data_IF_484339440588
#
_entry.id   IF_484339440588
#
_cell.length_a   1.000
_cell.length_b   1.000
_cell.length_c   1.000
_cell.angle_alpha   90.00
_cell.angle_beta   90.00
_cell.angle_gamma   90.00
#
_symmetry.space_group_name_H-M   'P 1'
#
loop_
_entity.id
_entity.type
_entity.pdbx_description
1 polymer ?
#
# COMPACT_ATOMS: atom_id res chain seq x y z
N UNK A 1 -9.25 33.20 -10.21
CA UNK A 1 -7.85 33.55 -9.46
C UNK A 1 -7.57 32.02 -9.91
N UNK A 2 -6.15 32.07 -10.52
CA UNK A 2 -5.68 30.76 -10.37
C UNK A 2 -4.94 31.20 -8.94
N UNK A 3 -4.51 30.00 -8.16
CA UNK A 3 -3.59 29.92 -6.72
C UNK A 3 -2.60 29.61 -7.20
N UNK A 4 -1.48 30.04 -6.73
CA UNK A 4 -0.10 28.76 -7.17
C UNK A 4 -0.11 27.57 -6.29
N UNK A 5 0.73 26.18 -6.59
CA UNK A 5 1.17 25.14 -5.53
C UNK A 5 2.03 26.12 -4.24
N UNK A 6 2.48 26.48 -4.42
CA UNK A 6 3.37 27.80 -3.33
C UNK A 6 2.30 28.54 -2.33
N UNK A 7 1.62 29.21 -3.19
CA UNK A 7 0.32 29.52 -2.37
C UNK A 7 -0.58 28.69 -1.43
N UNK A 8 -1.31 27.84 -2.23
CA UNK A 8 -1.64 26.34 -1.78
C UNK A 8 -1.14 26.10 -0.49
N UNK A 9 0.15 25.32 -0.50
CA UNK A 9 0.51 24.59 0.38
C UNK A 9 1.03 25.55 1.60
N UNK A 10 1.63 26.91 0.99
CA UNK A 10 1.90 28.19 2.69
C UNK A 10 0.52 28.29 3.62
N UNK A 11 -0.72 27.64 3.10
CA UNK A 11 -1.92 28.26 3.30
C UNK A 11 -2.09 27.13 4.66
N UNK A 12 -2.67 27.32 5.90
CA UNK A 12 -3.21 26.20 6.95
C UNK A 12 -4.47 25.44 6.37
N UNK A 13 -3.76 23.84 6.89
CA UNK A 13 -4.56 22.98 6.71
C UNK A 13 -6.25 22.80 6.18
N UNK A 14 -6.89 23.87 7.35
CA UNK A 14 -8.62 24.46 7.61
C UNK A 14 -8.74 25.12 6.09
N UNK A 15 -7.55 26.10 5.35
CA UNK A 15 -8.12 26.81 4.18
C UNK A 15 -7.50 25.98 3.16
N UNK A 16 -6.46 25.27 3.13
CA UNK A 16 -6.76 24.33 2.13
C UNK A 16 -7.42 23.44 1.75
N UNK A 17 -8.29 22.86 2.69
CA UNK A 17 -9.48 22.15 2.77
C UNK A 17 -10.35 23.36 2.55
N UNK A 18 -11.30 24.13 2.65
CA UNK A 18 -12.05 25.35 2.53
C UNK A 18 -12.01 25.27 0.77
N UNK A 19 -10.62 25.80 0.32
CA UNK A 19 -10.46 25.97 -1.10
C UNK A 19 -10.65 25.07 -2.02
N UNK A 20 -9.98 23.30 -1.25
CA UNK A 20 -10.54 22.13 -2.13
C UNK A 20 -12.19 21.88 -2.10
N UNK A 21 -12.95 22.15 -1.25
CA UNK A 21 -14.48 22.10 -0.92
C UNK A 21 -15.19 22.99 -1.89
N UNK A 22 -14.77 23.92 -1.82
CA UNK A 22 -15.27 25.52 -2.51
C UNK A 22 -15.07 25.18 -3.90
N UNK A 23 -13.94 24.63 -4.60
CA UNK A 23 -13.53 24.23 -6.46
C UNK A 23 -14.14 22.69 -6.58
N UNK A 24 -14.06 21.73 -5.63
CA UNK A 24 -14.45 20.43 -5.99
C UNK A 24 -15.00 19.81 -5.71
N UNK A 25 -16.39 20.30 -4.87
CA UNK A 25 -17.63 19.89 -4.23
C UNK A 25 -18.94 20.75 -4.10
N UNK A 26 -18.31 22.31 -4.51
CA UNK A 26 -19.29 23.28 -4.65
C UNK A 26 -19.36 24.10 -6.25
N UNK A 27 -18.82 24.03 -6.33
CA UNK A 27 -18.70 24.82 -7.82
C UNK A 27 -18.48 23.73 -9.14
N UNK A 28 -18.18 22.48 -8.55
CA UNK A 28 -18.21 21.45 -9.66
C UNK A 28 -19.22 20.41 -8.84
N UNK A 29 -19.87 19.30 -9.61
CA UNK A 29 -20.07 18.00 -9.21
C UNK A 29 -18.80 17.43 -9.33
N UNK A 30 -18.96 16.43 -7.48
CA UNK A 30 -17.77 15.61 -7.16
C UNK A 30 -18.03 14.30 -7.91
N UNK A 31 -17.36 14.38 -8.73
CA UNK A 31 -17.17 12.96 -9.94
C UNK A 31 -15.98 12.31 -9.95
N UNK A 32 -15.53 12.82 -9.87
CA UNK A 32 -13.89 11.39 -9.29
C UNK A 32 -13.84 10.60 -8.36
N UNK A 33 -13.53 9.76 -8.51
CA UNK A 33 -13.16 8.80 -7.35
C UNK A 33 -12.80 8.77 -5.56
N UNK A 34 -11.59 10.09 -6.06
CA UNK A 34 -11.42 10.90 -4.66
C UNK A 34 -12.41 11.46 -4.33
N UNK A 35 -13.16 12.49 -4.97
CA UNK A 35 -14.23 13.51 -4.43
C UNK A 35 -15.54 12.37 -4.04
N UNK A 36 -16.26 11.57 -4.56
CA UNK A 36 -17.11 10.67 -4.20
C UNK A 36 -16.77 9.89 -3.30
N UNK A 37 -15.44 9.50 -2.65
CA UNK A 37 -14.79 8.46 -1.44
C UNK A 37 -15.02 9.63 -0.03
N UNK A 38 -14.96 10.86 -0.55
CA UNK A 38 -14.92 11.54 0.49
C UNK A 38 -16.91 11.84 0.83
N UNK A 39 -17.51 11.77 0.36
CA UNK A 39 -18.84 11.95 -0.26
C UNK A 39 -19.40 10.72 0.75
N UNK A 40 -18.98 9.57 0.31
CA UNK A 40 -18.86 8.27 1.17
C UNK A 40 -18.64 8.30 2.28
N UNK A 41 -17.76 8.16 2.69
CA UNK A 41 -17.44 8.55 4.20
C UNK A 41 -18.42 9.36 4.88
N UNK A 42 -18.95 10.82 4.50
CA UNK A 42 -19.47 11.45 5.07
C UNK A 42 -21.08 11.04 5.32
N UNK A 43 -21.66 10.29 4.57
CA UNK A 43 -22.85 9.74 4.11
C UNK A 43 -22.75 8.41 5.14
N UNK A 44 -21.23 8.02 5.54
CA UNK A 44 -21.80 6.57 6.20
C UNK A 44 -21.54 7.11 7.70
N UNK A 45 -20.84 8.10 7.90
CA UNK A 45 -20.60 8.44 9.49
C UNK A 45 -22.19 9.58 9.96
N UNK A 46 -23.26 9.16 8.69
CA UNK A 46 -24.68 9.89 9.44
C UNK A 46 -24.83 11.68 8.92
N UNK A 47 -23.56 12.13 8.08
CA UNK A 47 -23.44 13.13 7.97
C UNK A 47 -23.83 13.61 6.29
N UNK A 48 -25.03 13.18 5.81
CA UNK A 48 -25.51 13.00 4.62
C UNK A 48 -26.38 14.61 4.71
N UNK A 49 -27.02 15.21 5.54
CA UNK A 49 -27.79 16.26 5.64
C UNK A 49 -26.62 17.49 5.21
N UNK A 50 -25.63 17.21 6.31
CA UNK A 50 -24.58 18.36 6.04
C UNK A 50 -23.88 18.55 4.65
N UNK A 51 -23.43 16.85 3.82
CA UNK A 51 -23.30 17.21 2.73
C UNK A 51 -24.24 17.71 1.79
N UNK A 52 -25.41 17.52 1.58
CA UNK A 52 -26.84 17.78 1.15
C UNK A 52 -26.49 19.32 0.77
N UNK A 53 -26.72 20.11 2.02
CA UNK A 53 -26.70 21.70 1.98
C UNK A 53 -25.03 21.86 2.11
N UNK A 54 -24.49 21.17 1.83
CA UNK A 54 -22.66 21.67 1.32
C UNK A 54 -21.84 22.14 2.40
N UNK A 55 -22.54 22.22 3.75
CA UNK A 55 -22.31 22.70 5.40
C UNK A 55 -20.89 21.66 5.78
N UNK A 56 -19.56 22.24 5.26
CA UNK A 56 -18.07 22.16 5.61
C UNK A 56 -17.95 22.44 7.30
N UNK A 57 -18.61 23.75 7.56
CA UNK A 57 -18.34 24.21 9.01
C UNK A 57 -19.28 22.51 10.06
N UNK A 58 -20.18 22.83 9.99
CA UNK A 58 -21.56 21.58 10.59
C UNK A 58 -20.27 19.81 10.41
N UNK A 59 -19.72 19.85 8.99
CA UNK A 59 -18.97 18.80 9.48
C UNK A 59 -17.90 18.23 10.15
N UNK A 60 -16.90 19.94 10.03
CA UNK A 60 -15.93 19.91 11.29
C UNK A 60 -16.57 20.13 12.31
N UNK A 61 -17.83 20.71 13.03
CA UNK A 61 -18.20 20.52 14.00
C UNK A 61 -18.40 18.99 14.60
N UNK A 62 -19.07 18.11 13.94
CA UNK A 62 -18.71 16.69 14.34
C UNK A 62 -18.05 16.48 14.61
N UNK A 63 -17.09 16.52 13.85
CA UNK A 63 -15.48 15.91 13.58
C UNK A 63 -14.84 15.75 15.36
N UNK A 64 -14.57 17.80 15.89
CA UNK A 64 -14.52 17.76 16.66
C UNK A 64 -14.79 17.21 17.81
N UNK A 65 -16.22 16.79 17.80
CA UNK A 65 -16.71 16.29 19.18
C UNK A 65 -16.67 14.79 19.30
N UNK A 66 -15.34 13.92 18.35
CA UNK A 66 -15.49 12.61 18.13
C UNK A 66 -14.46 12.21 19.59
N UNK A 67 -14.48 11.34 20.12
CA UNK A 67 -13.13 10.70 21.04
C UNK A 67 -12.31 9.59 19.84
N UNK A 68 -11.03 9.71 19.87
CA UNK A 68 -10.03 9.29 18.59
C UNK A 68 -10.44 7.42 18.87
N UNK A 69 -10.33 6.97 20.14
CA UNK A 69 -10.49 5.55 20.30
C UNK A 69 -11.47 5.03 19.75
N UNK A 70 -12.94 6.15 20.21
CA UNK A 70 -14.24 4.87 19.48
C UNK A 70 -14.22 5.38 18.08
N UNK A 71 -13.85 6.80 17.64
CA UNK A 71 -13.70 6.94 16.27
C UNK A 71 -13.18 5.75 15.16
N UNK A 72 -12.00 5.32 15.60
CA UNK A 72 -11.17 4.12 15.10
C UNK A 72 -12.17 3.11 14.89
N UNK A 73 -12.80 2.72 16.18
CA UNK A 73 -13.98 1.55 16.26
C UNK A 73 -14.71 1.95 15.53
N UNK A 74 -15.58 2.35 15.56
CA UNK A 74 -16.10 3.44 14.23
C UNK A 74 -16.04 3.05 12.76
N UNK A 75 -14.53 3.27 12.89
CA UNK A 75 -14.44 3.21 11.44
C UNK A 75 -14.15 2.40 10.76
N UNK A 76 -13.73 1.18 11.68
CA UNK A 76 -13.34 -0.45 11.68
C UNK A 76 -14.75 -1.05 11.46
N UNK A 77 -15.62 -0.92 11.77
CA UNK A 77 -16.69 -1.15 12.40
C UNK A 77 -17.70 -1.34 10.83
N UNK A 78 -17.55 0.36 10.59
CA UNK A 78 -18.33 0.70 9.43
C UNK A 78 -17.64 0.20 8.28
N UNK A 79 -16.30 0.19 7.67
CA UNK A 79 -15.93 -0.39 6.72
C UNK A 79 -15.38 -1.70 6.71
N UNK A 80 -15.86 -2.86 7.57
CA UNK A 80 -15.96 -4.03 7.99
C UNK A 80 -14.31 -4.70 7.92
N UNK A 81 -13.38 -3.88 8.58
CA UNK A 81 -12.49 -4.43 8.86
C UNK A 81 -11.51 -5.06 10.25
N UNK A 82 -11.07 -6.56 9.93
CA UNK A 82 -10.36 -6.59 10.85
C UNK A 82 -9.31 -6.59 11.84
N UNK A 83 -8.33 -5.90 10.90
CA UNK A 83 -6.78 -5.47 11.08
C UNK A 83 -6.60 -4.45 10.01
N UNK A 84 -5.71 -3.45 10.07
CA UNK A 84 -4.79 -3.39 9.16
C UNK A 84 -3.71 -3.27 9.11
N UNK A 85 -2.43 -2.85 8.19
CA UNK A 85 -1.17 -3.57 8.53
C UNK A 85 -0.96 -2.07 7.96
N UNK A 86 -0.13 -1.11 8.89
CA UNK A 86 0.82 0.05 8.94
C UNK A 86 2.13 0.26 8.06
N UNK A 87 2.40 1.09 7.38
CA UNK A 87 3.70 1.52 6.99
C UNK A 87 4.38 1.92 7.29
N UNK A 88 5.73 0.91 8.25
CA UNK A 88 6.63 1.95 9.62
C UNK A 88 7.72 2.53 8.98
N UNK A 89 8.21 3.38 9.03
CA UNK A 89 10.00 3.54 8.71
C UNK A 89 11.04 4.04 9.45
N UNK A 90 11.81 3.11 9.79
CA UNK A 90 12.62 3.71 10.80
C UNK A 90 13.69 4.37 10.21
N UNK A 91 13.83 4.96 8.93
CA UNK A 91 14.12 5.90 8.65
C UNK A 91 13.88 7.81 8.95
N UNK A 92 12.77 7.61 9.40
CA UNK A 92 11.90 8.56 9.70
C UNK A 92 12.28 9.11 11.27
N UNK A 93 13.16 9.74 11.93
CA UNK A 93 13.16 10.48 13.26
C UNK A 93 11.95 10.15 14.05
N UNK A 94 10.94 11.19 13.57
CA UNK A 94 9.99 11.20 13.90
C UNK A 94 8.81 10.15 14.45
N UNK A 95 9.09 9.20 13.51
CA UNK A 95 8.10 7.65 13.65
C UNK A 95 9.28 7.16 15.31
N UNK A 96 10.57 6.82 14.25
CA UNK A 96 11.49 6.37 15.62
C UNK A 96 11.34 6.97 17.16
N UNK A 97 11.34 7.98 17.23
CA UNK A 97 10.75 8.45 18.52
C UNK A 97 9.52 7.88 19.30
N UNK A 98 8.67 7.90 18.15
CA UNK A 98 7.39 7.11 18.87
C UNK A 98 7.46 6.05 19.22
N UNK A 99 7.96 4.98 18.48
CA UNK A 99 8.58 2.95 18.54
C UNK A 99 9.24 3.14 20.17
N UNK A 100 9.92 4.86 20.15
CA UNK A 100 11.15 4.06 21.28
C UNK A 100 10.40 4.68 22.90
N UNK A 101 9.19 5.31 22.55
CA UNK A 101 8.54 5.60 24.11
C UNK A 101 7.33 4.50 24.20
N UNK A 102 7.90 3.73 23.62
CA UNK A 102 7.07 2.12 23.96
C UNK A 102 5.70 1.79 24.22
N UNK A 103 4.55 2.82 23.50
CA UNK A 103 3.67 2.59 23.28
C UNK A 103 3.40 1.30 22.70
N UNK A 104 2.84 0.56 22.82
CA UNK A 104 2.70 -0.95 21.60
C UNK A 104 1.61 -0.99 20.67
N UNK A 105 1.30 -1.80 19.90
CA UNK A 105 0.22 -1.64 19.20
C UNK A 105 -1.00 -2.38 19.82
N UNK A 106 -2.32 -1.45 19.53
CA UNK A 106 -3.24 -2.44 19.21
C UNK A 106 -3.66 -3.67 18.36
N UNK A 107 -4.19 -4.59 18.57
CA UNK A 107 -4.66 -6.13 17.92
C UNK A 107 -4.50 -5.66 16.29
N UNK A 108 -5.61 -4.18 16.30
CA UNK A 108 -6.06 -3.59 15.30
C UNK A 108 -5.29 -3.50 14.34
N UNK A 109 -3.32 -2.91 14.82
CA UNK A 109 -2.41 -2.24 13.93
C UNK A 109 -1.64 -3.08 13.86
N UNK A 110 -1.13 -4.13 13.15
CA UNK A 110 0.02 -4.55 12.62
C UNK A 110 1.01 -3.99 12.20
N UNK A 111 2.26 -4.53 12.01
CA UNK A 111 3.38 -3.32 11.55
C UNK A 111 4.27 -4.05 10.29
N UNK A 112 4.42 -3.04 9.46
CA UNK A 112 5.56 -3.47 8.20
C UNK A 112 6.71 -2.82 8.20
N UNK A 113 7.98 -3.02 7.98
CA UNK A 113 8.97 -2.45 8.22
C UNK A 113 9.75 -1.52 7.00
N UNK A 114 9.53 -0.44 6.56
CA UNK A 114 9.60 -0.04 5.35
C UNK A 114 11.16 0.24 4.72
N UNK A 115 11.39 -0.18 4.08
CA UNK A 115 12.80 -0.28 3.49
C UNK A 115 13.24 0.49 2.25
N UNK A 116 12.40 1.31 1.55
CA UNK A 116 13.04 1.99 0.38
C UNK A 116 14.24 2.29 0.33
N UNK A 117 15.03 3.24 1.04
CA UNK A 117 16.46 3.04 0.39
C UNK A 117 17.85 1.63 0.59
N UNK A 118 17.12 0.43 0.64
CA UNK A 118 17.64 -0.28 0.13
C UNK A 118 17.54 -0.48 -1.41
N UNK A 119 16.66 -0.96 -1.63
CA UNK A 119 16.25 -0.45 -3.37
C UNK A 119 16.32 0.65 -3.94
N UNK A 120 16.48 1.22 -3.25
CA UNK A 120 17.12 2.91 -3.86
C UNK A 120 18.63 2.71 -4.21
N UNK A 121 19.37 1.45 -3.56
CA UNK A 121 20.97 2.46 -2.88
C UNK A 121 21.10 3.37 -2.40
N UNK A 122 20.50 3.84 -1.14
CA UNK A 122 20.18 4.81 -0.77
C UNK A 122 21.33 5.21 0.53
N UNK A 123 22.68 4.92 0.34
CA UNK A 123 23.56 4.23 1.32
C UNK A 123 23.96 5.30 2.22
N UNK A 124 23.61 6.24 1.78
CA UNK A 124 23.90 8.09 2.64
C UNK A 124 22.92 7.83 3.61
N UNK A 125 20.75 7.66 3.27
CA UNK A 125 20.02 7.54 4.50
C UNK A 125 20.03 6.42 5.22
N UNK A 126 20.98 5.22 4.49
CA UNK A 126 21.09 4.16 6.12
C UNK A 126 22.24 4.11 6.86
N UNK A 127 23.45 4.62 6.32
CA UNK A 127 24.49 4.89 7.66
C UNK A 127 24.64 5.92 8.49
N UNK A 128 23.56 7.13 7.74
CA UNK A 128 22.96 8.31 9.10
C UNK A 128 21.82 7.10 10.15
N UNK A 129 21.51 6.51 9.86
CA UNK A 129 20.93 6.04 10.69
C UNK A 129 21.42 5.12 12.08
N UNK A 130 22.58 4.34 11.04
CA UNK A 130 23.26 3.95 11.49
C UNK A 130 23.92 4.52 12.87
N UNK A 131 24.70 5.78 11.94
CA UNK A 131 25.19 6.36 13.45
C UNK A 131 24.34 6.79 14.27
N UNK A 132 23.22 7.22 14.14
CA UNK A 132 22.29 7.39 15.15
C UNK A 132 21.97 6.24 16.34
N UNK A 133 22.02 5.10 15.61
CA UNK A 133 21.93 3.72 16.48
C UNK A 133 23.24 3.22 17.10
N UNK A 134 24.22 4.14 16.97
CA UNK A 134 25.67 3.83 17.30
C UNK A 134 26.17 2.23 16.77
N UNK A 135 25.81 1.96 15.51
CA UNK A 135 26.01 1.08 14.52
C UNK A 135 27.65 1.32 13.68
N UNK A 136 28.25 0.04 13.39
CA UNK A 136 29.15 0.34 12.05
C UNK A 136 28.14 0.57 10.86
N UNK A 137 29.35 1.54 9.80
CA UNK A 137 28.98 2.07 8.76
C UNK A 137 28.95 0.47 8.13
N UNK A 138 28.63 -0.46 8.21
CA UNK A 138 28.82 -1.45 7.25
C UNK A 138 27.61 -2.56 6.90
N UNK A 139 27.58 -3.51 5.75
CA UNK A 139 26.45 -4.47 5.38
C UNK A 139 26.16 -5.01 6.44
N UNK A 140 27.10 -5.32 7.77
CA UNK A 140 26.20 -5.93 9.16
C UNK A 140 25.73 -5.11 9.70
N UNK A 141 26.17 -3.71 10.09
CA UNK A 141 25.78 -2.85 10.92
C UNK A 141 23.94 -2.54 10.29
N UNK A 142 23.76 -2.48 8.61
CA UNK A 142 22.90 -2.17 8.02
C UNK A 142 22.03 -3.59 8.47
N UNK A 143 21.94 -4.47 8.37
CA UNK A 143 21.90 -5.80 8.73
C UNK A 143 21.17 -5.91 9.79
N UNK A 144 21.58 -5.40 11.08
CA UNK A 144 21.74 -5.59 12.46
C UNK A 144 20.60 -4.51 13.10
N UNK A 145 20.83 -3.28 11.98
CA UNK A 145 19.88 -2.29 12.47
C UNK A 145 18.42 -3.05 11.79
N UNK A 146 18.66 -3.41 10.63
CA UNK A 146 16.90 -3.93 10.11
C UNK A 146 16.64 -4.98 10.89
N UNK A 147 17.11 -5.70 11.47
CA UNK A 147 16.61 -6.69 12.41
C UNK A 147 16.18 -6.12 13.79
N UNK A 148 17.08 -5.11 14.39
CA UNK A 148 16.74 -4.58 15.68
C UNK A 148 15.42 -4.01 15.37
N UNK A 149 15.23 -3.03 14.01
CA UNK A 149 13.74 -2.48 13.87
C UNK A 149 12.61 -3.60 13.68
N UNK A 150 12.97 -4.54 12.79
CA UNK A 150 11.51 -5.74 12.53
C UNK A 150 11.24 -6.16 14.12
N UNK A 151 12.28 -6.69 14.55
CA UNK A 151 11.73 -7.35 15.90
C UNK A 151 11.03 -6.34 16.65
N UNK A 152 11.54 -4.56 17.26
CA UNK A 152 10.86 -3.84 17.78
C UNK A 152 9.46 -3.59 17.82
N UNK A 153 9.15 -3.53 16.24
CA UNK A 153 7.82 -3.17 15.87
C UNK A 153 6.92 -4.46 15.28
N UNK A 154 7.45 -6.05 15.45
CA UNK A 154 6.72 -7.10 15.26
C UNK A 154 6.64 -7.12 14.16
N UNK A 155 7.11 -6.75 12.76
CA UNK A 155 7.30 -6.39 11.71
C UNK A 155 6.60 -8.06 11.04
N UNK A 156 5.10 -7.97 10.18
CA UNK A 156 4.75 -9.15 9.58
C UNK A 156 5.87 -9.32 8.29
N UNK A 157 6.06 -8.03 7.63
CA UNK A 157 6.99 -7.94 6.72
C UNK A 157 8.05 -6.84 6.44
N UNK A 158 8.71 -7.34 5.72
CA UNK A 158 9.77 -5.81 5.23
C UNK A 158 8.93 -5.62 4.14
N UNK A 159 8.92 -4.47 3.42
CA UNK A 159 8.30 -3.36 2.41
C UNK A 159 9.17 -2.25 1.39
N UNK A 160 9.46 -2.43 0.47
CA UNK A 160 9.67 -1.00 -0.34
C UNK A 160 8.83 -0.98 -1.20
N UNK A 161 8.78 0.71 -1.64
CA UNK A 161 8.74 1.19 -3.43
C UNK A 161 10.18 1.16 -3.70
N UNK A 162 10.17 0.75 -5.02
CA UNK A 162 10.90 0.66 -6.19
C UNK A 162 11.34 1.96 -6.42
N UNK A 163 12.10 2.58 -6.92
CA UNK A 163 12.59 3.56 -7.76
C UNK A 163 12.58 2.83 -9.01
N UNK A 164 11.94 4.39 -10.15
CA UNK A 164 11.71 4.04 -11.21
C UNK A 164 12.89 3.34 -12.44
N UNK A 165 13.91 3.54 -11.94
CA UNK A 165 14.94 2.75 -12.77
C UNK A 165 15.74 1.85 -11.57
N UNK A 166 14.75 1.00 -11.30
CA UNK A 166 15.19 0.14 -10.51
C UNK A 166 16.17 -1.37 -11.27
N UNK A 167 16.98 -1.73 -10.82
CA UNK A 167 17.68 -2.59 -11.74
C UNK A 167 17.96 -3.46 -10.58
N UNK A 168 18.28 -4.77 -10.59
CA UNK A 168 18.67 -5.64 -9.77
C UNK A 168 19.46 -6.80 -10.70
N UNK A 169 20.79 -6.98 -10.20
CA UNK A 169 21.76 -7.85 -10.72
C UNK A 169 23.21 -7.60 -11.36
N UNK A 170 24.37 -7.81 -12.29
CA UNK A 170 25.08 -7.81 -12.19
C UNK A 170 25.47 -5.91 -13.12
N UNK A 171 24.81 -5.67 -13.96
CA UNK A 171 24.32 -4.59 -14.72
C UNK A 171 24.24 -3.38 -13.46
N UNK A 172 23.64 -3.79 -12.32
CA UNK A 172 23.57 -2.50 -11.16
C UNK A 172 24.37 -1.55 -10.64
N UNK A 173 24.52 -0.12 -10.77
CA UNK A 173 25.18 0.59 -10.22
C UNK A 173 25.43 1.09 -9.28
N UNK A 174 26.58 1.74 -8.23
CA UNK A 174 26.26 2.53 -7.39
C UNK A 174 25.47 3.70 -7.43
N UNK A 175 24.77 4.18 -6.80
CA UNK A 175 23.78 5.23 -6.63
C UNK A 175 25.31 6.99 -6.61
N UNK A 176 26.09 6.40 -5.95
CA UNK A 176 27.18 7.10 -5.74
C UNK A 176 28.82 6.04 -5.15
N UNK A 177 30.06 7.26 -5.94
CA UNK A 177 31.41 6.38 -6.00
C UNK A 177 31.60 5.70 -4.49
N UNK A 178 31.75 4.34 -4.30
CA UNK A 178 31.88 3.97 -2.83
C UNK A 178 30.99 3.37 -2.42
N UNK A 179 29.73 3.76 -2.53
CA UNK A 179 28.59 3.08 -1.96
C UNK A 179 28.26 1.46 -2.55
N UNK A 180 27.83 0.50 -1.58
CA UNK A 180 27.09 -0.12 -2.19
C UNK A 180 26.40 -0.38 -3.53
N UNK A 181 25.71 -0.91 -4.30
CA UNK A 181 24.97 -1.03 -5.16
C UNK A 181 23.60 -0.93 -4.54
N UNK A 182 22.85 -1.38 -4.92
CA UNK A 182 20.77 -1.89 -4.39
C UNK A 182 21.60 -3.63 -4.67
N UNK A 183 21.44 -4.16 -5.20
CA UNK A 183 22.01 -5.62 -5.41
C UNK A 183 22.70 -6.15 -4.45
N UNK A 184 23.88 -5.42 -4.26
CA UNK A 184 24.38 -5.89 -3.15
C UNK A 184 24.09 -5.42 -1.60
N UNK A 185 22.96 -4.43 -1.29
CA UNK A 185 22.27 -4.30 -0.26
C UNK A 185 20.88 -5.41 -0.32
N UNK A 186 20.65 -5.80 -1.35
CA UNK A 186 19.38 -6.70 -1.35
C UNK A 186 19.77 -8.31 -0.48
N UNK A 187 20.97 -8.54 -1.85
CA UNK A 187 21.43 -9.66 -1.50
C UNK A 187 22.26 -10.07 -0.23
N UNK A 188 22.69 -8.87 0.36
CA UNK A 188 23.62 -9.13 1.63
C UNK A 188 23.17 -8.42 2.86
N UNK A 189 22.27 -7.58 2.81
CA UNK A 189 21.23 -7.25 4.01
C UNK A 189 20.23 -7.44 3.95
N UNK A 190 18.82 -7.37 3.07
CA UNK A 190 17.77 -7.93 2.64
C UNK A 190 16.99 -9.16 2.83
N UNK A 191 17.89 -9.68 1.85
CA UNK A 191 17.38 -11.31 1.97
C UNK A 191 18.07 -11.90 3.05
N UNK A 192 18.95 -12.05 3.70
CA UNK A 192 19.49 -12.59 5.14
C UNK A 192 18.74 -12.13 5.94
N UNK A 193 18.37 -10.69 6.45
CA UNK A 193 17.49 -10.51 7.26
C UNK A 193 15.88 -11.18 7.06
N UNK A 194 15.39 -11.16 5.62
CA UNK A 194 14.17 -12.26 5.68
C UNK A 194 14.28 -13.10 5.78
N UNK A 195 15.31 -13.85 5.63
CA UNK A 195 15.69 -15.17 6.19
C UNK A 195 15.75 -15.70 7.05
N UNK A 196 16.66 -14.84 7.79
CA UNK A 196 16.86 -15.07 9.51
C UNK A 196 15.59 -15.01 10.14
N UNK A 197 14.95 -14.12 9.84
CA UNK A 197 13.44 -13.48 10.52
C UNK A 197 12.30 -14.28 10.23
N UNK A 198 12.25 -15.15 9.30
CA UNK A 198 11.13 -15.70 8.36
C UNK A 198 9.82 -14.69 7.66
N UNK A 199 10.57 -13.11 7.82
CA UNK A 199 9.38 -12.36 6.95
C UNK A 199 9.69 -12.19 5.04
N UNK A 200 8.83 -12.34 4.45
CA UNK A 200 8.23 -11.66 3.81
C UNK A 200 8.78 -10.24 3.07
N UNK A 201 8.50 -10.17 1.69
CA UNK A 201 9.07 -9.05 1.02
C UNK A 201 8.13 -8.21 0.10
N UNK A 202 7.38 -7.78 0.92
CA UNK A 202 6.35 -6.62 -0.10
C UNK A 202 7.42 -6.01 -1.05
N UNK A 203 6.68 -5.62 -2.31
CA UNK A 203 7.39 -5.17 -3.27
C UNK A 203 6.50 -3.89 -4.21
N UNK A 204 6.38 -2.41 -3.73
CA UNK A 204 5.40 -1.75 -4.55
C UNK A 204 6.69 -0.94 -6.25
N UNK A 205 5.93 -1.22 -6.94
CA UNK A 205 6.52 -1.34 -8.92
C UNK A 205 5.91 0.05 -9.15
N UNK A 206 6.57 0.84 -9.83
CA UNK A 206 6.22 1.50 -10.88
C UNK A 206 6.16 2.88 -10.84
N UNK A 207 6.06 3.62 -9.25
CA UNK A 207 6.04 4.48 -9.35
C UNK A 207 7.74 5.69 -9.77
N UNK A 208 7.42 6.53 -10.35
CA UNK A 208 8.09 7.81 -10.69
C UNK A 208 7.81 9.15 -10.09
N UNK A 209 9.33 9.05 -8.79
CA UNK A 209 8.66 10.07 -8.10
C UNK A 209 9.13 11.42 -8.56
N UNK A 210 8.94 12.74 -7.99
CA UNK A 210 8.94 14.05 -8.03
C UNK A 210 8.72 14.58 -9.58
N UNK A 211 7.44 13.64 -10.48
CA UNK A 211 7.48 13.97 -12.04
C UNK A 211 6.98 15.69 -11.66
N UNK A 212 6.42 16.17 -10.83
CA UNK A 212 5.85 17.36 -10.32
C UNK A 212 6.47 17.60 -9.11
N UNK A 213 7.59 18.11 -8.81
CA UNK A 213 7.96 18.56 -7.10
C UNK A 213 7.37 19.06 -6.12
N UNK A 214 6.75 20.49 -7.44
CA UNK A 214 5.86 21.34 -6.64
C UNK A 214 4.44 21.26 -5.59
N UNK A 215 4.04 19.19 -6.14
CA UNK A 215 3.25 18.84 -5.34
C UNK A 215 3.87 17.99 -4.05
N UNK A 216 5.06 17.85 -4.18
CA UNK A 216 5.56 16.32 -3.26
C UNK A 216 5.06 17.55 -1.77
N UNK A 217 4.34 18.38 -1.03
CA UNK A 217 3.79 18.36 -0.27
C UNK A 217 2.38 17.91 0.18
N UNK A 218 1.84 17.56 -0.64
CA UNK A 218 0.95 16.84 -0.50
C UNK A 218 0.72 15.42 -1.29
N UNK A 219 1.92 14.99 -1.75
CA UNK A 219 2.54 13.60 -2.28
C UNK A 219 2.27 13.39 -3.33
N UNK A 220 1.11 14.21 -4.24
CA UNK A 220 0.54 14.64 -5.34
C UNK A 220 1.76 14.51 -6.80
N UNK A 221 2.66 14.57 -6.04
CA UNK A 221 4.05 14.99 -7.24
C UNK A 221 4.31 13.72 -7.96
N UNK A 222 3.92 12.77 -7.58
CA UNK A 222 4.86 11.47 -7.99
C UNK A 222 3.93 10.91 -9.58
N UNK A 223 4.68 9.83 -10.16
CA UNK A 223 3.84 9.69 -11.27
C UNK A 223 3.86 8.33 -11.48
N UNK A 224 3.45 7.26 -13.03
CA UNK A 224 3.69 6.39 -13.21
C UNK A 224 3.96 5.87 -14.55
N UNK A 225 5.38 4.62 -13.97
CA UNK A 225 5.63 3.88 -15.39
C UNK A 225 5.78 3.14 -15.37
N UNK A 226 5.73 2.21 -16.48
CA UNK A 226 5.83 1.39 -16.70
C UNK A 226 7.15 0.39 -16.29
N UNK A 227 6.70 -0.35 -15.21
CA UNK A 227 8.23 -1.04 -14.51
C UNK A 227 8.76 -2.26 -15.00
N UNK A 228 10.53 -2.35 -15.13
CA UNK A 228 10.73 -3.61 -15.91
C UNK A 228 10.43 -4.65 -14.67
N UNK A 229 9.94 -5.99 -15.43
CA UNK A 229 9.46 -7.11 -14.21
C UNK A 229 10.86 -7.80 -14.21
N UNK A 230 11.87 -8.05 -14.71
CA UNK A 230 13.26 -8.40 -14.95
C UNK A 230 14.03 -8.72 -13.43
N UNK A 231 13.79 -8.17 -12.72
CA UNK A 231 14.13 -7.89 -11.24
C UNK A 231 13.16 -8.75 -10.29
N UNK A 232 12.10 -8.64 -10.49
CA UNK A 232 11.36 -9.24 -9.38
C UNK A 232 11.25 -10.83 -9.87
N UNK A 233 11.10 -10.76 -11.58
CA UNK A 233 11.89 -12.20 -11.61
C UNK A 233 13.10 -12.47 -11.17
N UNK A 234 14.25 -12.18 -11.38
CA UNK A 234 15.52 -12.64 -10.70
C UNK A 234 14.90 -12.86 -9.48
N UNK A 235 14.59 -12.15 -8.70
CA UNK A 235 14.49 -12.09 -7.43
C UNK A 235 14.06 -13.04 -6.54
N UNK A 236 12.93 -13.73 -7.34
CA UNK A 236 12.19 -14.68 -7.10
C UNK A 236 12.75 -16.19 -7.56
N UNK A 237 13.43 -16.32 -8.26
CA UNK A 237 13.94 -17.34 -8.93
C UNK A 237 15.48 -17.73 -8.08
N UNK A 238 16.37 -16.83 -7.85
CA UNK A 238 17.66 -16.75 -6.94
C UNK A 238 17.16 -16.77 -5.68
N UNK A 239 15.95 -17.01 -5.05
CA UNK A 239 14.97 -16.97 -3.78
C UNK A 239 14.09 -17.68 -3.51
N UNK A 240 14.11 -18.87 -3.44
CA UNK A 240 13.14 -19.45 -3.50
C UNK A 240 12.79 -19.89 -2.45
N UNK A 241 13.39 -19.67 -1.57
CA UNK A 241 12.94 -20.03 -0.14
C UNK A 241 12.58 -18.74 0.71
N UNK A 242 12.07 -17.27 -0.08
CA UNK A 242 11.99 -16.36 0.49
C UNK A 242 10.82 -16.23 -0.11
N UNK A 243 9.46 -15.77 0.35
CA UNK A 243 8.37 -14.93 0.01
C UNK A 243 8.43 -13.46 -0.73
N UNK A 244 7.50 -13.33 -1.42
CA UNK A 244 7.42 -12.26 -2.26
C UNK A 244 6.46 -11.79 -2.07
N UNK A 245 5.95 -10.65 -1.90
CA UNK A 245 4.57 -9.81 -2.42
C UNK A 245 4.86 -8.74 -3.24
N UNK A 246 3.52 -8.59 -4.02
CA UNK A 246 4.12 -7.57 -4.98
C UNK A 246 2.95 -6.97 -5.61
N UNK A 247 2.57 -5.66 -5.59
CA UNK A 247 2.01 -4.71 -6.36
C UNK A 247 2.46 -3.49 -7.24
N UNK A 248 1.86 -3.75 -8.49
CA UNK A 248 2.09 -2.81 -9.73
C UNK A 248 1.16 -1.50 -9.80
N UNK A 249 2.15 -0.30 -10.34
CA UNK A 249 1.31 1.05 -10.20
C UNK A 249 0.59 0.93 -11.51
N UNK A 250 1.45 0.46 -12.70
CA UNK A 250 0.93 1.24 -13.83
C UNK A 250 -0.17 -0.30 -14.35
N UNK A 251 -1.29 -0.03 -15.53
CA UNK A 251 -1.99 -1.27 -15.55
C UNK A 251 -1.40 -1.93 -16.78
N UNK A 252 -0.68 -1.41 -17.73
CA UNK A 252 0.07 -2.60 -18.32
C UNK A 252 0.97 -3.70 -18.01
N UNK A 253 1.00 -3.54 -16.82
CA UNK A 253 2.22 -4.50 -16.31
C UNK A 253 1.07 -5.71 -15.66
N UNK A 254 -0.33 -5.20 -15.44
CA UNK A 254 -1.13 -6.44 -14.88
C UNK A 254 -0.83 -7.77 -15.44
N UNK A 255 -0.79 -7.86 -16.69
CA UNK A 255 -1.29 -9.03 -17.35
C UNK A 255 0.12 -9.36 -17.03
N UNK A 256 1.41 -9.12 -17.47
CA UNK A 256 2.71 -9.63 -17.89
C UNK A 256 2.93 -10.23 -15.35
N UNK A 257 2.53 -9.46 -15.10
CA UNK A 257 2.67 -10.10 -13.51
C UNK A 257 1.92 -10.86 -13.20
N UNK A 258 0.43 -11.27 -13.57
CA UNK A 258 -0.20 -12.33 -13.15
C UNK A 258 0.53 -13.54 -13.97
N UNK A 259 1.08 -14.07 -14.89
CA UNK A 259 1.87 -14.86 -15.73
C UNK A 259 2.95 -15.17 -15.21
N UNK A 260 3.65 -13.97 -14.48
CA UNK A 260 4.90 -14.01 -13.59
C UNK A 260 4.30 -15.40 -12.20
N UNK A 261 3.15 -14.62 -11.68
CA UNK A 261 3.00 -15.55 -10.54
C UNK A 261 2.50 -17.07 -10.85
N UNK A 262 2.13 -17.57 -11.65
CA UNK A 262 2.08 -18.77 -12.10
C UNK A 262 2.69 -19.89 -12.14
N UNK A 263 4.45 -18.95 -12.50
CA UNK A 263 5.48 -19.16 -12.62
C UNK A 263 6.06 -19.93 -11.18
N UNK A 264 6.23 -18.54 -10.27
CA UNK A 264 6.60 -18.43 -9.26
C UNK A 264 5.62 -18.90 -7.83
N UNK A 265 6.04 -19.89 -7.14
CA UNK A 265 4.59 -20.32 -5.95
C UNK A 265 5.44 -19.40 -4.70
N UNK A 266 6.76 -18.40 -5.02
CA UNK A 266 7.02 -17.66 -4.33
C UNK A 266 6.40 -16.42 -4.16
N UNK A 267 5.64 -16.07 -4.90
CA UNK A 267 5.46 -14.80 -5.49
C UNK A 267 3.68 -14.49 -5.20
N UNK A 268 3.44 -13.88 -4.82
CA UNK A 268 2.11 -13.36 -3.92
C UNK A 268 1.59 -11.78 -4.56
N UNK A 269 0.55 -11.73 -5.70
CA UNK A 269 0.16 -10.32 -6.19
C UNK A 269 -0.74 -9.64 -5.29
N UNK A 270 -1.11 -8.63 -4.96
CA UNK A 270 -1.64 -8.13 -4.42
C UNK A 270 -2.75 -6.69 -4.87
N UNK A 271 -3.82 -6.46 -4.51
CA UNK A 271 -4.03 -5.14 -4.66
C UNK A 271 -4.08 -4.51 -6.19
N UNK A 272 -5.13 -3.40 -6.25
CA UNK A 272 -4.84 -2.33 -7.35
C UNK A 272 -4.21 -0.77 -6.51
N UNK A 273 -3.19 -0.86 -6.28
CA UNK A 273 -2.05 0.06 -5.92
C UNK A 273 -2.18 2.08 -6.94
N UNK A 274 -2.35 2.63 -6.17
CA UNK A 274 -2.95 3.96 -5.86
C UNK A 274 -3.30 4.35 -7.48
N UNK A 275 -2.67 4.43 -9.13
CA UNK A 275 -3.19 5.15 -9.97
C UNK A 275 -4.45 3.60 -10.25
N UNK A 276 -4.12 2.37 -10.04
CA UNK A 276 -5.13 1.59 -10.40
C UNK A 276 -6.22 1.21 -9.68
N UNK A 277 -6.08 2.34 -8.41
CA UNK A 277 -7.42 2.38 -7.21
C UNK A 277 -8.41 2.95 -7.83
N UNK A 278 -8.82 2.90 -8.75
CA UNK A 278 -10.43 3.40 -9.77
C UNK A 278 -11.21 2.24 -10.39
N UNK A 279 -12.06 2.35 -9.92
CA UNK A 279 -13.69 0.83 -10.00
C UNK A 279 -13.22 0.49 -11.55
N UNK A 280 -13.11 0.76 -12.08
CA UNK A 280 -12.81 0.77 -13.49
C UNK A 280 -11.32 -0.31 -13.79
N UNK A 281 -10.29 -0.07 -13.18
CA UNK A 281 -9.35 -0.41 -12.90
C UNK A 281 -9.26 -2.13 -11.96
N UNK A 282 -9.68 -1.50 -10.78
CA UNK A 282 -10.49 -3.31 -10.05
C UNK A 282 -11.39 -3.92 -10.43
N UNK A 283 -12.28 -3.36 -11.59
CA UNK A 283 -12.58 -4.70 -12.17
C UNK A 283 -11.93 -5.35 -13.41
N UNK A 284 -10.99 -4.89 -13.90
CA UNK A 284 -10.42 -5.33 -15.25
C UNK A 284 -9.08 -6.11 -14.98
N UNK A 285 -8.51 -5.72 -13.45
CA UNK A 285 -7.29 -6.42 -13.15
C UNK A 285 -7.69 -7.28 -11.81
N UNK A 286 -9.37 -7.32 -11.43
CA UNK A 286 -9.77 -8.53 -10.69
C UNK A 286 -10.22 -9.52 -11.73
N UNK A 287 -10.79 -9.28 -12.75
CA UNK A 287 -11.18 -10.08 -14.07
C UNK A 287 -10.33 -11.03 -14.28
N UNK A 288 -9.27 -10.04 -14.51
CA UNK A 288 -8.50 -11.13 -15.14
C UNK A 288 -7.12 -11.64 -14.26
N UNK A 289 -6.69 -11.53 -13.52
CA UNK A 289 -6.51 -12.00 -12.26
C UNK A 289 -7.28 -13.32 -11.61
N UNK A 290 -8.98 -13.29 -11.89
CA UNK A 290 -9.49 -14.33 -11.20
C UNK A 290 -9.54 -15.38 -12.34
N UNK A 291 -9.44 -15.22 -13.44
CA UNK A 291 -9.36 -15.90 -14.84
C UNK A 291 -8.01 -16.63 -14.84
N UNK A 292 -6.77 -16.52 -14.62
CA UNK A 292 -5.59 -16.65 -14.90
C UNK A 292 -4.78 -17.28 -13.29
N UNK A 293 -5.48 -16.77 -11.98
CA UNK A 293 -5.05 -17.54 -10.72
C UNK A 293 -6.15 -17.89 -9.71
N UNK A 294 -7.36 -18.10 -10.06
CA UNK A 294 -8.40 -18.50 -9.17
C UNK A 294 -8.48 -17.40 -8.10
N UNK A 295 -8.31 -18.08 -7.15
CA UNK A 295 -8.19 -17.19 -5.86
C UNK A 295 -6.55 -17.07 -5.20
N UNK A 296 -5.93 -17.38 -5.55
CA UNK A 296 -4.41 -17.52 -5.27
C UNK A 296 -3.61 -15.59 -5.29
N UNK A 297 -4.57 -14.62 -5.35
CA UNK A 297 -4.14 -13.50 -5.61
C UNK A 297 -5.01 -13.31 -4.04
N UNK A 298 -4.88 -11.47 -3.63
CA UNK A 298 -5.16 -10.37 -2.87
C UNK A 298 -5.87 -9.53 -3.88
N UNK A 299 -7.16 -9.48 -3.74
CA UNK A 299 -8.01 -9.00 -4.91
C UNK A 299 -7.42 -7.18 -4.54
N UNK A 300 -7.46 -6.54 -3.34
CA UNK A 300 -7.31 -4.88 -3.08
C UNK A 300 -6.47 -5.06 -1.42
N UNK A 301 -6.04 -3.59 -1.39
CA UNK A 301 -5.65 -3.20 -0.29
C UNK A 301 -6.02 -1.72 -0.58
N UNK A 302 -6.11 -0.68 0.70
CA UNK A 302 -6.71 0.44 1.04
C UNK A 302 -5.72 1.88 0.89
N UNK A 303 -4.41 1.51 0.77
CA UNK A 303 -3.50 2.88 0.97
C UNK A 303 -4.02 3.80 1.56
N UNK A 304 -4.56 3.68 2.47
CA UNK A 304 -5.64 4.58 3.49
C UNK A 304 -4.17 5.84 3.83
N UNK A 305 -4.40 6.77 4.03
CA UNK A 305 -3.52 7.89 4.52
C UNK A 305 -4.12 8.74 5.55
N UNK A 306 -5.66 8.76 5.61
CA UNK A 306 -6.51 9.69 6.77
C UNK A 306 -7.50 8.34 6.97
N UNK A 307 -7.84 7.85 7.99
CA UNK A 307 -8.43 6.51 8.67
C UNK A 307 -9.58 6.26 7.90
N UNK A 308 -10.48 7.37 8.54
CA UNK A 308 -11.60 7.23 7.63
C UNK A 308 -12.07 6.81 6.21
N UNK A 309 -10.75 7.46 5.41
CA UNK A 309 -10.72 6.47 3.68
C UNK A 309 -10.81 5.12 4.08
N UNK A 310 -10.50 4.37 4.88
CA UNK A 310 -11.38 2.64 4.79
C UNK A 310 -12.10 2.38 5.04
N UNK A 311 -13.64 3.47 4.72
CA UNK A 311 -15.41 3.21 4.53
C UNK A 311 -15.01 2.88 3.24
N UNK A 312 -14.80 4.26 2.88
CA UNK A 312 -14.98 4.65 0.90
C UNK A 312 -13.66 3.35 0.55
N UNK A 313 -12.50 3.22 1.12
CA UNK A 313 -12.07 2.55 -0.34
C UNK A 313 -12.72 0.80 -0.29
N UNK A 314 -12.83 0.56 1.03
CA UNK A 314 -13.08 -0.80 0.68
C UNK A 314 -14.60 -1.00 0.49
N UNK A 315 -15.96 0.18 0.53
CA UNK A 315 -17.00 -0.27 0.05
C UNK A 315 -16.97 -0.26 -1.73
N UNK A 316 -16.26 0.56 -2.41
CA UNK A 316 -15.99 0.86 -3.56
C UNK A 316 -15.38 -0.68 -4.46
N UNK A 317 -14.24 -0.79 -3.28
CA UNK A 317 -13.79 -2.27 -3.97
C UNK A 317 -14.38 -3.51 -3.90
N UNK A 318 -15.20 -3.41 -3.07
CA UNK A 318 -16.11 -4.61 -3.02
C UNK A 318 -17.27 -4.37 -3.86
N UNK A 319 -17.81 -3.10 -4.10
CA UNK A 319 -18.63 -3.07 -4.90
C UNK A 319 -18.35 -3.02 -6.66
N UNK A 320 -16.96 -3.45 -6.38
CA UNK A 320 -16.56 -3.18 -8.33
C UNK A 320 -15.79 -4.85 -8.14
N UNK A 321 -15.71 -5.60 -7.06
CA UNK A 321 -14.66 -6.83 -7.01
C UNK A 321 -16.39 -7.74 -7.02
N UNK A 322 -17.51 -7.68 -6.51
CA UNK A 322 -18.56 -8.40 -6.11
C UNK A 322 -18.86 -8.95 -7.72
N UNK A 323 -19.20 -7.93 -8.63
CA UNK A 323 -19.91 -8.62 -10.21
C UNK A 323 -18.94 -9.22 -10.67
N UNK A 324 -17.52 -9.22 -10.51
CA UNK A 324 -16.51 -9.84 -11.32
C UNK A 324 -16.86 -11.58 -10.57
N UNK A 325 -16.56 -11.82 -9.50
CA UNK A 325 -17.28 -12.85 -8.55
C UNK A 325 -18.09 -13.72 -8.92
N UNK A 326 -19.54 -12.74 -8.99
CA UNK A 326 -20.81 -13.45 -9.30
C UNK A 326 -20.76 -14.22 -10.96
N UNK A 327 -20.25 -13.01 -11.48
CA UNK A 327 -20.47 -13.69 -13.23
C UNK A 327 -19.23 -14.78 -13.10
N UNK A 328 -18.19 -15.15 -12.27
CA UNK A 328 -17.28 -16.35 -12.55
C UNK A 328 -17.82 -17.51 -11.69
N UNK A 329 -18.22 -17.05 -11.22
CA UNK A 329 -19.41 -18.41 -10.43
C UNK A 329 -20.52 -18.65 -11.25
N UNK A 330 -21.06 -18.12 -11.72
CA UNK A 330 -22.24 -18.59 -12.48
C UNK A 330 -21.93 -19.14 -13.84
N UNK A 331 -20.67 -18.57 -14.34
CA UNK A 331 -19.98 -19.46 -15.41
C UNK A 331 -19.55 -20.88 -14.59
N UNK A 332 -19.00 -20.79 -13.48
CA UNK A 332 -19.00 -22.34 -13.10
C UNK A 332 -20.05 -22.98 -13.07
N UNK A 333 -21.23 -22.47 -12.93
CA UNK A 333 -22.42 -22.84 -12.82
C UNK A 333 -23.36 -23.82 -14.08
N UNK A 334 -22.73 -22.76 -14.91
CA UNK A 334 -23.55 -23.26 -16.18
C UNK A 334 -22.70 -24.00 -17.03
N UNK A 335 -21.45 -24.25 -16.26
CA UNK A 335 -20.59 -25.49 -16.58
C UNK A 335 -20.65 -26.46 -16.02
N UNK A 336 -22.15 -26.70 -15.50
CA UNK A 336 -22.66 -28.34 -14.33
C UNK A 336 -21.66 -28.22 -13.07
N UNK A 337 -21.68 -27.29 -12.79
CA UNK A 337 -20.83 -26.99 -10.81
C UNK A 337 -21.68 -26.88 -10.22
N UNK A 338 -21.77 -27.55 -9.12
CA UNK A 338 -22.58 -26.94 -8.09
C UNK A 338 -22.02 -26.66 -7.15
N UNK A 339 -22.17 -25.01 -6.71
CA UNK A 339 -21.46 -23.84 -6.11
C UNK A 339 -22.10 -24.33 -4.91
N UNK A 340 -21.80 -24.36 -3.62
CA UNK A 340 -22.62 -23.88 -2.34
C UNK A 340 -22.36 -22.50 -1.74
N UNK A 341 -22.72 -22.58 -0.36
CA UNK A 341 -22.48 -21.24 -0.16
C UNK A 341 -21.05 -20.98 0.75
N UNK A 342 -20.86 -22.09 1.05
CA UNK A 342 -19.77 -22.15 2.39
C UNK A 342 -18.83 -22.08 0.73
N UNK A 343 -18.57 -22.72 -0.20
CA UNK A 343 -17.48 -22.37 -1.16
C UNK A 343 -17.35 -21.19 -1.77
N UNK A 344 -18.82 -20.68 -1.79
CA UNK A 344 -18.52 -18.88 -1.94
C UNK A 344 -17.81 -18.07 -0.99
N UNK A 345 -18.70 -18.56 0.44
CA UNK A 345 -17.79 -17.19 1.22
C UNK A 345 -16.31 -18.07 1.81
N UNK A 346 -15.62 -18.84 1.89
CA UNK A 346 -14.11 -19.21 1.68
C UNK A 346 -13.66 -18.69 0.65
N UNK A 347 -13.97 -18.91 -0.83
CA UNK A 347 -13.58 -17.79 -1.95
C UNK A 347 -13.31 -16.92 -1.97
N UNK A 348 -14.52 -16.05 -1.79
CA UNK A 348 -14.48 -14.16 -1.09
C UNK A 348 -13.70 -14.29 0.38
N UNK A 349 -13.13 -15.10 1.41
CA UNK A 349 -12.71 -14.47 2.26
C UNK A 349 -11.27 -14.52 1.83
N UNK A 350 -10.72 -15.71 1.11
CA UNK A 350 -9.35 -16.14 -0.14
C UNK A 350 -8.72 -14.66 -0.67
N UNK A 351 -10.10 -14.15 -1.62
CA UNK A 351 -9.19 -13.06 -2.11
C UNK A 351 -9.04 -11.83 -1.26
N UNK A 352 -10.18 -11.67 -0.13
CA UNK A 352 -10.27 -10.18 0.46
C UNK A 352 -9.11 -10.58 2.11
N UNK A 353 -8.19 -11.55 2.13
CA UNK A 353 -7.45 -11.67 3.16
C UNK A 353 -6.75 -12.79 3.20
N UNK A 354 -7.83 -13.69 3.36
CA UNK A 354 -7.27 -14.99 3.37
C UNK A 354 -6.13 -15.91 2.71
N UNK A 355 -5.80 -15.73 1.80
CA UNK A 355 -4.64 -16.16 0.53
C UNK A 355 -3.80 -15.30 0.97
N UNK A 356 -3.78 -13.82 1.63
CA UNK A 356 -2.33 -13.55 2.24
C UNK A 356 -1.92 -14.25 3.68
N UNK A 357 -3.23 -14.13 3.83
CA UNK A 357 -2.67 -14.90 5.76
C UNK A 357 -1.67 -16.05 5.57
N UNK A 358 -2.40 -16.83 4.34
CA UNK A 358 -2.12 -18.34 4.27
C UNK A 358 -0.66 -18.02 3.48
N UNK A 359 -0.42 -16.89 3.03
CA UNK A 359 0.97 -16.69 1.98
C UNK A 359 1.91 -16.22 3.24
N UNK A 360 1.44 -15.56 4.19
CA UNK A 360 2.47 -15.16 5.46
C UNK A 360 2.45 -15.65 6.15
N UNK A 361 1.89 -16.97 6.62
CA UNK A 361 1.91 -18.01 7.53
C UNK A 361 3.33 -18.66 7.65
N UNK A 362 3.87 -18.72 8.41
CA UNK A 362 5.43 -19.04 8.97
C UNK A 362 5.54 -20.89 8.66
#
# INVERSE_FOLDING_TARGET
MSISYEEFFAKPKAEQADLVWEHLFVKRLPVSEAQIGVVTVLHALGLADFVTKRDLAGIRAWFAQQDMEEYVEKVFQLAKVKYVVMTNIPFVKQETEKWLQGKGTSKRFKSALRIDPVLSGDWGTITACLKEANLPETLEGAREFLKTWAKRIEAIYLMASTPADFQYGPHDCPRQPGWPTATTLIDEVMVPVARELGLPQALKLGAMRGMNPALNPCGGGDGVVVADVAPLRALCQKNPDIKFLATFLSRVNQHEVCVLTQKFRNLHIYGCWWYCNNPSMIDEITRMRIEMLGTAFTAQHSDARILDQLIYKWAHSRKAIAPVLVEQFQKLCRAGWVVTKEEVERDIWRLMGGSYEDFLAK
#
